data_IF_594771021862
#
_entry.id   IF_594771021862
#
_cell.length_a   1.000
_cell.length_b   1.000
_cell.length_c   1.000
_cell.angle_alpha   90.00
_cell.angle_beta   90.00
_cell.angle_gamma   90.00
#
_symmetry.space_group_name_H-M   'P 1'
#
loop_
_entity.id
_entity.type
_entity.pdbx_description
1 polymer ?
#
# COMPACT_ATOMS: atom_id res chain seq x y z
N UNK A 1 -8.05 -62.00 -68.32
CA UNK A 1 -8.10 -60.18 -68.14
C UNK A 1 -8.16 -59.82 -66.83
N UNK A 2 -8.13 -61.20 -65.67
CA UNK A 2 -8.49 -60.82 -64.67
C UNK A 2 -7.23 -60.16 -63.71
N UNK A 3 -6.21 -61.26 -63.56
CA UNK A 3 -4.96 -60.58 -62.93
C UNK A 3 -4.98 -58.92 -62.76
N UNK A 4 -5.10 -57.59 -63.95
CA UNK A 4 -4.85 -56.76 -63.73
C UNK A 4 -5.74 -55.59 -63.06
N UNK A 5 -6.56 -56.33 -62.35
CA UNK A 5 -8.27 -55.37 -61.93
C UNK A 5 -7.54 -55.22 -60.21
N UNK A 6 -7.15 -56.57 -59.80
CA UNK A 6 -6.82 -57.01 -58.35
C UNK A 6 -5.49 -56.04 -57.76
N UNK A 7 -4.27 -56.06 -58.85
CA UNK A 7 -3.48 -55.02 -58.55
C UNK A 7 -3.58 -53.17 -58.70
N UNK A 8 -4.58 -52.98 -59.76
CA UNK A 8 -5.00 -51.22 -59.77
C UNK A 8 -6.11 -51.60 -57.94
N UNK A 9 -6.77 -51.96 -58.05
CA UNK A 9 -7.55 -51.82 -56.62
C UNK A 9 -6.48 -52.18 -55.57
N UNK A 10 -5.67 -52.75 -55.19
CA UNK A 10 -5.12 -52.68 -53.76
C UNK A 10 -4.03 -51.80 -53.76
N UNK A 11 -3.25 -51.38 -54.88
CA UNK A 11 -2.56 -49.48 -54.92
C UNK A 11 -3.65 -48.59 -54.90
N UNK A 12 -4.95 -48.56 -55.12
CA UNK A 12 -6.06 -47.24 -54.64
C UNK A 12 -6.07 -47.59 -53.50
N UNK A 13 -6.56 -48.82 -52.94
CA UNK A 13 -6.83 -49.01 -51.18
C UNK A 13 -5.16 -48.43 -50.58
N UNK A 14 -4.25 -48.74 -50.44
CA UNK A 14 -3.13 -48.15 -49.96
C UNK A 14 -2.55 -46.86 -49.76
N UNK A 15 -3.08 -46.53 -51.07
CA UNK A 15 -3.09 -44.48 -51.47
C UNK A 15 -4.14 -44.10 -50.51
N UNK A 16 -5.48 -44.48 -50.64
CA UNK A 16 -6.59 -44.28 -49.66
C UNK A 16 -6.36 -43.87 -48.00
N UNK A 17 -5.70 -45.39 -47.87
CA UNK A 17 -5.05 -45.39 -46.26
C UNK A 17 -3.99 -44.50 -46.03
N UNK A 18 -3.13 -44.51 -46.79
CA UNK A 18 -2.25 -42.87 -46.68
C UNK A 18 -2.57 -41.42 -45.70
N UNK A 19 -4.06 -41.66 -47.46
CA UNK A 19 -4.20 -40.11 -47.19
C UNK A 19 -5.53 -39.95 -45.84
N UNK A 20 -5.93 -41.29 -46.14
CA UNK A 20 -6.92 -41.25 -44.72
C UNK A 20 -6.12 -41.17 -43.48
N UNK A 21 -4.92 -42.05 -43.13
CA UNK A 21 -4.02 -41.06 -41.77
C UNK A 21 -3.56 -40.13 -41.94
N UNK A 22 -2.90 -39.54 -43.35
CA UNK A 22 -2.54 -38.25 -43.05
C UNK A 22 -3.68 -37.20 -42.15
N UNK A 23 -4.82 -37.35 -43.34
CA UNK A 23 -5.47 -36.44 -42.62
C UNK A 23 -6.24 -36.87 -41.02
N UNK A 24 -5.99 -38.11 -40.74
CA UNK A 24 -6.22 -38.38 -38.89
C UNK A 24 -5.33 -37.58 -38.66
N UNK A 25 -3.73 -37.97 -38.66
CA UNK A 25 -2.80 -37.10 -38.54
C UNK A 25 -2.44 -35.46 -38.00
N UNK A 26 -2.92 -34.91 -39.20
CA UNK A 26 -3.27 -33.95 -39.33
C UNK A 26 -4.35 -33.04 -38.14
N UNK A 27 -5.29 -33.83 -38.57
CA UNK A 27 -6.47 -33.50 -37.51
C UNK A 27 -6.02 -33.71 -35.76
N UNK A 28 -5.08 -35.14 -35.39
CA UNK A 28 -5.06 -34.80 -33.92
C UNK A 28 -3.73 -33.98 -33.95
N UNK A 29 -2.47 -33.56 -35.08
CA UNK A 29 -1.93 -31.82 -34.71
C UNK A 29 -2.75 -30.84 -34.40
N UNK A 30 -4.17 -30.27 -34.99
CA UNK A 30 -4.36 -29.14 -34.90
C UNK A 30 -5.52 -29.70 -33.54
N UNK A 31 -5.74 -30.63 -33.55
CA UNK A 31 -6.72 -30.89 -31.79
C UNK A 31 -5.75 -30.44 -30.74
N UNK A 32 -4.25 -31.15 -30.75
CA UNK A 32 -2.96 -30.95 -29.83
C UNK A 32 -2.89 -29.18 -29.79
N UNK A 33 -2.78 -28.45 -31.13
CA UNK A 33 -2.65 -27.18 -30.86
C UNK A 33 -3.52 -26.54 -30.77
N UNK A 34 -4.70 -26.89 -30.75
CA UNK A 34 -5.88 -26.02 -30.42
C UNK A 34 -6.39 -26.42 -28.71
N UNK A 35 -5.81 -27.19 -28.24
CA UNK A 35 -5.67 -28.21 -27.02
C UNK A 35 -4.83 -26.91 -26.10
N UNK A 36 -3.64 -26.94 -26.82
CA UNK A 36 -2.30 -26.12 -25.95
C UNK A 36 -2.41 -24.41 -25.94
N UNK A 37 -3.92 -24.13 -27.05
CA UNK A 37 -4.12 -22.77 -26.81
C UNK A 37 -5.59 -22.55 -25.79
N UNK A 38 -6.25 -23.49 -25.15
CA UNK A 38 -7.14 -23.37 -24.01
C UNK A 38 -6.96 -23.94 -23.08
N UNK A 39 -5.59 -24.40 -22.57
CA UNK A 39 -4.57 -24.42 -21.11
C UNK A 39 -4.30 -23.10 -20.69
N UNK A 40 -5.00 -22.74 -19.09
CA UNK A 40 -6.00 -22.45 -18.85
C UNK A 40 -5.63 -20.77 -18.13
N UNK A 41 -6.41 -20.42 -19.02
CA UNK A 41 -6.78 -18.67 -17.78
C UNK A 41 -6.98 -18.69 -16.78
N UNK A 42 -7.69 -20.07 -16.07
CA UNK A 42 -7.98 -19.99 -15.12
C UNK A 42 -6.71 -20.26 -13.69
N UNK A 43 -5.72 -20.58 -13.79
CA UNK A 43 -4.59 -20.90 -13.07
C UNK A 43 -3.98 -19.38 -12.52
N UNK A 44 -4.46 -18.01 -12.58
CA UNK A 44 -3.45 -17.00 -12.26
C UNK A 44 -4.30 -15.95 -11.56
N UNK A 45 -5.78 -15.84 -11.80
CA UNK A 45 -6.65 -14.96 -11.28
C UNK A 45 -6.50 -15.54 -9.56
N UNK A 46 -6.18 -16.40 -8.81
CA UNK A 46 -6.26 -17.17 -7.67
C UNK A 46 -5.16 -16.49 -6.79
N UNK A 47 -3.72 -15.79 -7.05
CA UNK A 47 -2.70 -15.01 -6.32
C UNK A 47 -3.15 -13.95 -6.00
N UNK A 48 -3.72 -13.40 -7.14
CA UNK A 48 -4.21 -11.71 -6.81
C UNK A 48 -5.19 -11.95 -5.93
N UNK A 49 -6.48 -12.65 -6.02
CA UNK A 49 -7.95 -12.62 -5.41
C UNK A 49 -7.13 -13.14 -3.78
N UNK A 50 -6.07 -14.48 -3.64
CA UNK A 50 -5.91 -14.35 -2.28
C UNK A 50 -4.92 -13.14 -1.61
N UNK A 51 -4.37 -12.45 -2.56
CA UNK A 51 -3.62 -11.48 -1.65
C UNK A 51 -4.22 -10.29 -1.22
N UNK A 52 -5.22 -10.36 -2.19
CA UNK A 52 -6.27 -9.09 -1.79
C UNK A 52 -7.25 -9.67 -0.46
N UNK A 53 -7.62 -10.89 -0.68
CA UNK A 53 -8.70 -11.36 0.83
C UNK A 53 -7.81 -11.17 2.03
N UNK A 54 -6.24 -11.67 2.25
CA UNK A 54 -5.68 -10.87 3.34
C UNK A 54 -5.16 -9.98 3.42
N UNK A 55 -5.16 -8.84 3.55
CA UNK A 55 -4.32 -7.89 3.78
C UNK A 55 -3.81 -7.45 4.77
N UNK A 56 -2.39 -7.78 4.47
CA UNK A 56 -0.94 -7.85 5.56
C UNK A 56 -0.08 -6.66 5.16
N UNK A 57 -0.33 -5.66 6.36
CA UNK A 57 0.55 -4.33 5.80
C UNK A 57 2.15 -4.80 6.20
N UNK A 58 3.48 -4.06 5.41
CA UNK A 58 4.79 -4.76 5.26
C UNK A 58 4.96 -5.69 4.72
N UNK A 59 3.79 -6.68 3.51
CA UNK A 59 4.07 -7.64 2.95
C UNK A 59 4.63 -6.89 1.90
N UNK A 60 5.57 -7.44 1.05
CA UNK A 60 6.28 -7.08 -0.27
C UNK A 60 5.39 -7.67 -1.60
N UNK A 61 5.21 -6.56 -2.23
CA UNK A 61 4.58 -7.04 -3.40
C UNK A 61 5.11 -6.84 -4.65
N UNK A 62 5.44 -7.78 -5.58
CA UNK A 62 6.17 -7.90 -6.55
C UNK A 62 5.02 -6.78 -8.03
N UNK A 63 6.50 -6.45 -8.53
CA UNK A 63 5.78 -5.32 -9.65
C UNK A 63 4.79 -5.73 -10.59
N UNK A 64 5.34 -6.98 -11.52
CA UNK A 64 4.24 -7.54 -12.01
C UNK A 64 3.05 -7.82 -11.76
N UNK A 65 2.63 -8.19 -10.25
CA UNK A 65 1.00 -8.74 -9.79
C UNK A 65 0.67 -6.96 -9.70
N UNK A 66 1.29 -5.71 -9.58
CA UNK A 66 0.58 -4.54 -8.94
C UNK A 66 0.43 -4.28 -10.96
N UNK A 67 1.04 -4.14 -11.99
CA UNK A 67 0.75 -4.07 -13.43
C UNK A 67 -0.27 -5.27 -13.92
N UNK A 68 0.17 -6.56 -13.29
CA UNK A 68 -0.97 -7.11 -14.13
C UNK A 68 -2.71 -7.12 -13.53
N UNK A 69 -2.79 -6.88 -12.23
CA UNK A 69 -3.99 -6.32 -11.63
C UNK A 69 -4.51 -4.90 -11.91
N UNK A 70 -3.86 -4.09 -11.89
CA UNK A 70 -4.12 -2.75 -12.25
C UNK A 70 -3.99 -2.02 -10.74
N UNK A 71 -3.29 -0.49 -10.81
CA UNK A 71 -3.16 0.30 -9.65
C UNK A 71 -4.43 0.72 -8.74
N UNK A 72 -5.41 0.73 -9.72
CA UNK A 72 -6.46 1.48 -8.25
C UNK A 72 -7.08 -0.06 -7.52
N UNK A 73 -7.15 -0.96 -7.94
CA UNK A 73 -7.39 -2.34 -7.10
C UNK A 73 -6.53 -2.15 -5.50
N UNK A 74 -5.22 -1.30 -5.68
CA UNK A 74 -4.38 -1.24 -4.60
C UNK A 74 -4.65 -0.17 -3.22
N UNK A 75 -5.58 0.58 -3.96
CA UNK A 75 -5.26 2.01 -3.31
C UNK A 75 -7.22 2.19 -3.12
N UNK A 76 -7.41 1.53 -2.15
CA UNK A 76 -8.53 1.62 -1.52
C UNK A 76 -9.71 2.03 -0.07
N UNK A 77 -10.88 2.82 -0.04
CA UNK A 77 -11.06 2.72 1.12
C UNK A 77 -12.41 1.54 1.64
N UNK A 78 -12.38 1.76 2.76
CA UNK A 78 -13.34 0.79 3.13
C UNK A 78 -14.28 1.19 4.67
N UNK A 79 -15.38 0.44 5.07
CA UNK A 79 -15.58 0.79 6.53
C UNK A 79 -14.51 0.06 7.66
N UNK A 80 -13.88 0.37 8.26
CA UNK A 80 -13.31 -0.20 9.31
C UNK A 80 -13.47 -1.98 9.44
N UNK A 81 -13.70 -2.80 9.16
CA UNK A 81 -13.44 -4.24 9.65
C UNK A 81 -13.29 -4.66 11.02
N UNK A 82 -14.20 -5.64 11.35
CA UNK A 82 -14.37 -6.19 12.96
C UNK A 82 -12.96 -6.41 13.67
N UNK A 83 -12.03 -7.51 12.31
CA UNK A 83 -10.69 -7.69 13.15
C UNK A 83 -9.80 -6.68 13.06
N UNK A 84 -9.87 -5.51 12.20
CA UNK A 84 -8.45 -4.57 12.24
C UNK A 84 -9.01 -3.11 13.53
N UNK A 85 -10.79 -3.55 14.19
CA UNK A 85 -11.28 -2.66 14.81
C UNK A 85 -10.90 -2.79 16.43
N UNK A 86 -10.72 -4.46 16.40
CA UNK A 86 -10.61 -5.16 17.35
C UNK A 86 -8.92 -5.10 18.15
N UNK A 87 -8.10 -5.08 16.71
CA UNK A 87 -6.46 -4.42 17.29
C UNK A 87 -6.65 -3.10 17.74
N UNK A 88 -7.32 -2.17 17.27
CA UNK A 88 -7.67 -0.71 17.85
C UNK A 88 -7.92 -0.56 19.48
N UNK A 89 -9.06 -1.90 19.61
CA UNK A 89 -9.76 -1.57 20.88
C UNK A 89 -8.40 -1.57 22.08
N UNK A 90 -8.55 -0.71 23.10
CA UNK A 90 -7.92 -0.27 24.06
C UNK A 90 -6.35 0.29 23.77
N UNK A 91 -6.03 0.45 22.51
CA UNK A 91 -4.71 1.00 21.89
C UNK A 91 -5.21 2.33 21.55
N UNK A 92 -5.58 2.39 20.07
CA UNK A 92 -5.59 3.60 19.41
C UNK A 92 -6.90 4.08 19.77
N UNK A 93 -7.75 3.35 19.57
CA UNK A 93 -9.33 3.30 20.10
C UNK A 93 -9.55 3.04 21.68
N UNK A 94 -9.17 3.89 22.71
CA UNK A 94 -9.51 3.34 23.92
C UNK A 94 -11.09 3.48 24.55
N UNK A 95 -11.22 2.85 26.02
CA UNK A 95 -12.77 2.92 26.37
C UNK A 95 -12.66 4.81 26.49
N UNK A 96 -14.06 5.40 26.36
CA UNK A 96 -14.59 6.69 25.90
C UNK A 96 -13.77 7.06 25.07
N UNK A 97 -13.38 6.40 23.99
CA UNK A 97 -12.80 7.24 22.57
C UNK A 97 -14.37 7.93 22.10
N UNK A 98 -14.32 9.31 22.19
CA UNK A 98 -15.62 10.06 21.57
C UNK A 98 -16.04 10.30 19.96
N UNK A 99 -14.63 9.53 19.24
CA UNK A 99 -15.20 9.55 18.17
C UNK A 99 -15.81 8.29 16.96
N UNK A 100 -17.09 8.07 16.56
CA UNK A 100 -17.61 6.88 16.40
C UNK A 100 -16.69 6.44 14.91
N UNK A 101 -16.65 4.94 15.42
CA UNK A 101 -16.27 4.00 14.30
C UNK A 101 -16.70 4.23 12.56
N UNK A 102 -18.05 4.52 12.41
CA UNK A 102 -18.51 5.09 11.41
C UNK A 102 -17.71 6.43 10.65
N UNK A 103 -17.44 7.20 11.43
CA UNK A 103 -16.82 8.62 10.97
C UNK A 103 -15.43 8.12 10.34
N UNK A 104 -14.70 7.00 10.79
CA UNK A 104 -13.67 6.36 10.33
C UNK A 104 -13.52 5.32 9.09
N UNK A 105 -12.14 5.40 8.40
CA UNK A 105 -12.22 4.95 7.59
C UNK A 105 -10.91 3.75 7.43
N UNK A 106 -10.98 2.44 6.70
CA UNK A 106 -10.09 1.76 6.63
C UNK A 106 -8.99 1.87 5.42
N UNK A 107 -7.68 2.73 5.31
CA UNK A 107 -7.26 2.79 3.94
C UNK A 107 -6.17 1.43 3.57
N UNK A 108 -5.96 0.79 2.18
CA UNK A 108 -5.26 -0.08 2.11
C UNK A 108 -4.60 0.84 0.93
N UNK A 109 -3.26 0.96 0.79
CA UNK A 109 -2.68 1.79 0.10
C UNK A 109 -1.05 0.69 -0.39
N UNK A 110 -0.63 1.28 -1.66
CA UNK A 110 0.73 0.50 -1.85
C UNK A 110 2.02 1.93 -1.22
N UNK A 111 3.29 1.56 -1.15
CA UNK A 111 3.95 2.33 -1.36
C UNK A 111 5.86 1.71 -1.45
N UNK A 112 6.49 2.66 -1.98
CA UNK A 112 7.84 2.08 -2.05
C UNK A 112 8.96 2.64 -0.70
N UNK A 113 9.00 1.33 -0.20
CA UNK A 113 10.24 1.91 1.17
C UNK A 113 11.25 1.87 1.24
N UNK A 114 11.51 2.79 -0.42
CA UNK A 114 12.94 3.40 -0.03
C UNK A 114 14.22 2.83 -0.41
N UNK A 115 13.99 1.16 -0.61
CA UNK A 115 14.97 0.29 -0.73
C UNK A 115 14.97 -0.38 -2.03
N UNK A 116 13.75 -0.03 -2.56
CA UNK A 116 13.83 -0.52 -3.93
C UNK A 116 12.25 -1.98 -3.59
N UNK A 117 11.85 -2.01 -2.94
CA UNK A 117 10.35 -2.54 -2.27
C UNK A 117 8.93 -2.01 -2.33
N UNK A 118 8.22 -2.64 -3.39
CA UNK A 118 6.73 -2.28 -3.16
C UNK A 118 6.50 -2.96 -1.58
N UNK A 119 5.53 -2.25 -1.19
CA UNK A 119 5.03 -2.71 0.35
C UNK A 119 3.28 -2.23 0.38
N UNK A 120 2.52 -3.47 1.19
CA UNK A 120 1.30 -3.24 1.35
C UNK A 120 1.39 -1.75 2.49
N UNK A 121 0.74 -1.33 2.55
CA UNK A 121 0.46 -0.12 3.79
C UNK A 121 -1.27 -0.48 4.16
N UNK A 122 -1.06 0.18 5.25
CA UNK A 122 -2.24 0.23 5.95
C UNK A 122 -2.75 1.41 6.88
N UNK A 123 -3.63 1.80 6.97
CA UNK A 123 -3.89 3.53 8.30
C UNK A 123 -5.42 3.44 8.16
N UNK A 124 -5.56 3.74 9.34
CA UNK A 124 -6.77 4.26 9.98
C UNK A 124 -7.26 6.17 10.13
N UNK A 125 -7.95 6.82 9.17
CA UNK A 125 -8.27 7.55 9.32
C UNK A 125 -9.68 8.34 8.97
N UNK A 126 -10.04 9.68 9.21
CA UNK A 126 -11.51 9.88 8.91
C UNK A 126 -11.87 9.76 7.71
N UNK A 127 -13.60 9.62 7.07
CA UNK A 127 -14.07 9.46 6.03
C UNK A 127 -13.53 11.25 5.43
N UNK A 128 -13.96 12.20 6.27
CA UNK A 128 -13.49 13.35 4.84
C UNK A 128 -12.20 13.72 4.74
N UNK A 129 -11.09 12.85 5.16
CA UNK A 129 -9.59 12.85 4.25
C UNK A 129 -9.07 11.84 3.69
N UNK A 130 -10.37 10.54 3.76
CA UNK A 130 -9.55 9.24 3.15
C UNK A 130 -10.11 9.15 1.47
N UNK A 131 -10.44 10.32 0.40
CA UNK A 131 -9.79 10.16 -0.71
C UNK A 131 -8.86 10.88 -1.34
N UNK A 132 -9.09 12.27 -0.06
CA UNK A 132 -7.57 12.83 -0.33
C UNK A 132 -5.95 12.40 0.03
N UNK A 133 -6.08 11.46 0.83
CA UNK A 133 -5.17 10.39 1.17
C UNK A 133 -4.54 9.64 0.28
N UNK A 134 -6.28 8.63 -0.09
CA UNK A 134 -5.93 7.92 -1.19
C UNK A 134 -5.06 8.52 -2.77
N UNK A 135 -5.67 9.41 -2.95
CA UNK A 135 -5.00 10.32 -4.15
C UNK A 135 -3.56 11.00 -3.77
N UNK A 136 -2.68 11.56 -3.02
CA UNK A 136 -1.89 11.71 -2.08
C UNK A 136 -0.94 10.21 -2.40
N UNK A 137 -1.40 8.97 -1.81
CA UNK A 137 -0.49 8.29 -1.56
C UNK A 137 -0.11 7.20 -2.78
N UNK A 138 -1.25 7.51 -3.60
CA UNK A 138 -1.46 6.82 -5.02
C UNK A 138 0.04 7.69 -5.87
N UNK A 139 -0.32 8.72 -5.72
CA UNK A 139 0.63 9.79 -6.44
C UNK A 139 2.10 9.90 -5.89
N UNK A 140 2.38 9.97 -4.55
CA UNK A 140 3.40 9.55 -4.05
C UNK A 140 4.22 7.86 -4.59
N UNK A 141 3.14 6.93 -4.62
CA UNK A 141 4.20 5.28 -5.19
C UNK A 141 4.35 5.92 -6.65
N UNK A 142 3.18 6.43 -7.63
CA UNK A 142 4.04 6.54 -8.95
C UNK A 142 5.20 7.27 -9.30
N UNK A 143 5.27 8.02 -8.29
CA UNK A 143 6.82 8.60 -7.76
C UNK A 143 7.79 8.04 -7.36
N UNK A 144 7.36 6.71 -7.00
CA UNK A 144 8.95 6.12 -6.11
C UNK A 144 8.62 6.88 -4.86
N UNK A 145 7.99 8.03 -4.14
CA UNK A 145 8.15 8.77 -2.92
C UNK A 145 8.81 7.66 -1.76
N UNK A 146 9.94 7.85 -1.04
CA UNK A 146 10.11 6.41 -0.52
C UNK A 146 9.34 6.82 1.12
N UNK A 147 8.53 6.02 1.82
CA UNK A 147 8.10 5.31 3.18
C UNK A 147 8.23 4.28 3.34
N UNK A 148 9.23 4.63 4.74
CA UNK A 148 9.56 3.09 5.24
C UNK A 148 8.33 2.14 5.82
N UNK A 149 7.65 2.58 6.19
CA UNK A 149 6.32 2.06 6.87
C UNK A 149 4.81 2.74 6.70
N UNK A 150 3.93 1.83 6.66
CA UNK A 150 2.65 2.51 7.15
C UNK A 150 2.12 1.22 7.74
N UNK A 151 1.51 1.53 8.84
CA UNK A 151 0.86 0.28 9.86
C UNK A 151 -0.02 1.05 10.59
N UNK A 152 -0.36 0.53 11.21
CA UNK A 152 -1.73 0.76 12.24
C UNK A 152 -0.96 1.25 13.43
N UNK A 153 -0.64 2.44 14.15
CA UNK A 153 -0.03 2.61 15.42
C UNK A 153 -0.78 1.49 16.44
N UNK A 154 -1.12 0.54 16.73
CA UNK A 154 -1.77 -0.52 17.26
C UNK A 154 -0.88 -1.38 17.22
N UNK A 155 -0.25 -1.84 15.72
CA UNK A 155 1.28 -2.38 15.82
C UNK A 155 2.22 -2.04 16.97
N UNK A 156 2.10 -1.12 17.62
CA UNK A 156 3.11 -0.25 18.17
C UNK A 156 2.24 0.20 19.99
N UNK A 157 1.13 -0.49 20.13
CA UNK A 157 0.53 -0.60 21.14
C UNK A 157 0.29 0.72 21.61
N UNK A 158 -0.44 1.81 20.09
CA UNK A 158 -0.68 3.50 20.46
C UNK A 158 0.60 3.73 20.83
N UNK A 159 1.77 3.59 21.26
CA UNK A 159 2.80 4.26 21.88
C UNK A 159 3.74 5.27 21.00
N UNK A 160 3.19 6.09 20.60
CA UNK A 160 3.74 7.39 20.01
C UNK A 160 5.60 6.84 19.56
N UNK A 161 6.25 6.40 20.83
CA UNK A 161 7.96 6.89 20.96
C UNK A 161 7.82 5.55 19.76
N UNK A 162 7.35 4.17 20.37
CA UNK A 162 7.76 3.11 19.32
C UNK A 162 7.53 3.23 18.02
N UNK A 163 6.17 3.81 18.09
CA UNK A 163 6.09 3.73 16.31
C UNK A 163 6.58 4.35 15.22
N UNK A 164 7.05 6.11 16.18
CA UNK A 164 8.25 7.72 15.93
C UNK A 164 9.44 6.60 15.51
N UNK A 165 10.39 5.73 16.61
CA UNK A 165 11.40 5.26 16.53
C UNK A 165 11.39 4.28 15.36
N UNK A 166 10.49 3.42 14.88
CA UNK A 166 10.12 2.50 13.71
C UNK A 166 10.24 2.60 12.19
N UNK A 167 10.13 4.30 12.31
CA UNK A 167 10.09 5.54 11.17
C UNK A 167 8.51 4.75 10.50
N UNK A 168 7.88 4.13 11.33
CA UNK A 168 6.18 4.50 10.71
C UNK A 168 5.49 5.55 10.34
N UNK A 169 4.22 5.49 9.34
CA UNK A 169 3.72 6.71 8.92
C UNK A 169 2.32 5.93 9.42
N UNK A 170 1.40 7.18 10.29
CA UNK A 170 0.13 7.06 10.67
C UNK A 170 -0.61 8.09 10.98
N UNK A 171 -1.70 7.66 11.13
CA UNK A 171 -3.09 8.69 11.00
C UNK A 171 -3.69 8.77 12.48
N UNK A 172 -4.77 7.62 13.01
CA UNK A 172 -5.70 7.69 13.47
C UNK A 172 -5.03 7.37 14.89
N UNK A 173 -5.06 8.32 15.92
CA UNK A 173 -4.59 7.95 17.24
C UNK A 173 -5.36 8.63 18.16
N UNK A 174 -6.55 7.88 18.99
CA UNK A 174 -6.94 8.94 20.00
C UNK A 174 -6.61 9.40 21.14
N UNK A 175 -5.62 10.52 21.06
CA UNK A 175 -5.34 11.11 22.19
C UNK A 175 -4.94 12.35 22.91
N UNK A 176 -4.99 13.43 23.50
CA UNK A 176 -4.86 14.69 23.66
C UNK A 176 -3.45 15.20 23.20
N UNK A 177 -3.21 16.38 22.85
CA UNK A 177 -1.66 16.88 22.52
C UNK A 177 -1.30 16.67 23.61
N UNK A 178 0.11 16.93 23.85
CA UNK A 178 0.91 15.63 24.42
C UNK A 178 1.13 17.36 26.03
N UNK A 179 0.70 17.15 27.25
CA UNK A 179 0.61 18.29 28.10
C UNK A 179 -0.41 19.61 28.11
N UNK A 180 -1.66 19.02 27.58
CA UNK A 180 -2.69 20.03 27.20
C UNK A 180 -4.05 18.32 27.16
N UNK A 181 -5.21 19.31 27.74
CA UNK A 181 -6.67 18.72 27.74
C UNK A 181 -7.54 18.74 26.27
N UNK A 182 -6.62 19.52 25.36
CA UNK A 182 -7.35 19.52 23.93
C UNK A 182 -6.76 18.46 22.97
N UNK A 183 -8.03 17.73 22.36
CA UNK A 183 -8.21 16.52 21.59
C UNK A 183 -6.55 16.96 20.27
N UNK A 184 -6.14 15.67 20.01
CA UNK A 184 -4.98 15.86 19.04
C UNK A 184 -6.32 16.16 17.78
N UNK A 185 -5.73 16.44 16.59
CA UNK A 185 -5.93 16.43 15.28
C UNK A 185 -6.16 14.62 14.58
N UNK A 186 -4.77 14.06 15.38
CA UNK A 186 -4.97 12.20 15.33
C UNK A 186 -6.22 11.41 16.01
N UNK A 187 -6.49 12.50 17.24
CA UNK A 187 -7.36 11.79 17.75
C UNK A 187 -8.96 11.74 17.08
N UNK A 188 -8.96 12.61 16.02
CA UNK A 188 -10.26 13.07 15.03
C UNK A 188 -10.18 12.19 13.39
N UNK A 189 -8.54 11.43 13.64
CA UNK A 189 -8.06 10.92 12.15
C UNK A 189 -8.06 11.64 11.66
N UNK A 190 -7.79 13.16 11.85
CA UNK A 190 -7.62 14.42 10.61
C UNK A 190 -5.81 14.93 10.58
N UNK A 191 -5.41 14.42 10.79
CA UNK A 191 -3.37 14.40 10.73
C UNK A 191 -3.32 12.91 10.45
N UNK A 192 -1.67 12.81 10.05
CA UNK A 192 -1.19 12.08 9.26
C UNK A 192 0.73 12.51 9.54
N UNK A 193 1.34 11.19 10.53
CA UNK A 193 2.23 11.34 10.26
C UNK A 193 3.39 10.22 9.47
N UNK A 194 4.32 11.00 8.67
CA UNK A 194 4.84 10.42 7.90
C UNK A 194 6.45 10.21 8.15
N UNK A 195 7.31 9.17 7.95
CA UNK A 195 8.72 8.85 7.77
C UNK A 195 8.67 9.56 9.74
N UNK A 196 8.26 9.28 10.54
CA UNK A 196 8.15 10.16 11.40
C UNK A 196 9.58 10.15 12.30
N UNK A 197 10.65 8.91 11.81
CA UNK A 197 12.16 8.58 12.64
C UNK A 197 12.85 10.25 12.11
N UNK A 198 13.00 10.60 10.44
CA UNK A 198 13.39 11.19 9.85
C UNK A 198 12.66 12.82 9.76
N UNK A 199 11.70 12.75 10.21
CA UNK A 199 10.77 14.02 10.06
C UNK A 199 11.02 14.07 11.71
N UNK A 200 11.20 14.48 12.92
CA UNK A 200 10.92 14.69 13.87
C UNK A 200 10.26 15.38 14.53
N UNK A 201 9.70 15.37 15.51
CA UNK A 201 9.10 16.74 16.04
C UNK A 201 10.43 17.35 17.13
N UNK A 202 10.40 18.50 17.16
CA UNK A 202 11.42 19.46 17.50
C UNK A 202 10.51 20.48 18.36
N UNK A 203 11.15 21.02 19.27
CA UNK A 203 10.51 21.98 20.29
C UNK A 203 12.14 22.42 21.58
N UNK A 204 12.59 24.17 21.61
CA UNK A 204 12.81 24.31 22.09
C UNK A 204 12.18 25.52 22.99
N UNK A 205 12.00 25.55 24.31
CA UNK A 205 11.62 25.68 25.50
C UNK A 205 11.98 27.29 25.30
N UNK A 206 11.98 28.27 26.60
CA UNK A 206 12.08 29.43 26.62
C UNK A 206 13.19 29.29 27.77
N UNK A 207 13.18 28.67 28.84
CA UNK A 207 14.59 28.49 29.52
C UNK A 207 15.86 27.31 28.51
N UNK A 208 15.33 26.94 27.64
CA UNK A 208 16.82 26.77 26.39
C UNK A 208 16.44 25.39 26.64
N UNK A 209 15.47 24.21 26.87
CA UNK A 209 14.91 22.52 26.92
C UNK A 209 14.68 22.25 25.76
N UNK A 210 15.70 21.91 25.16
CA UNK A 210 14.99 20.99 24.06
C UNK A 210 14.51 19.62 23.85
N UNK A 211 13.38 19.51 23.30
CA UNK A 211 12.53 18.32 23.39
C UNK A 211 12.20 18.18 22.03
N UNK A 212 13.21 16.28 21.43
CA UNK A 212 12.71 16.00 20.44
C UNK A 212 12.43 14.64 20.55
N UNK A 213 11.09 14.37 19.41
CA UNK A 213 10.60 13.14 19.66
C UNK A 213 10.54 12.51 17.84
N UNK A 214 10.98 11.40 17.53
CA UNK A 214 11.37 10.17 18.83
C UNK A 214 13.07 10.96 19.51
N UNK A 215 12.76 10.24 20.43
CA UNK A 215 14.31 10.58 21.40
C UNK A 215 15.15 10.55 20.33
N UNK A 216 15.84 9.00 19.64
CA UNK A 216 16.74 8.98 18.69
C UNK A 216 16.93 9.56 17.44
N UNK A 217 15.86 11.08 17.27
CA UNK A 217 16.13 11.92 15.98
C UNK A 217 16.65 12.92 16.34
N UNK A 218 17.50 13.17 16.85
CA UNK A 218 18.17 14.78 17.55
C UNK A 218 19.06 14.82 16.37
N UNK A 219 19.66 14.17 15.84
CA UNK A 219 20.82 13.97 14.31
C UNK A 219 19.71 14.57 12.70
N UNK A 220 18.56 14.24 12.99
CA UNK A 220 17.42 15.01 11.93
C UNK A 220 16.50 16.24 12.03
N UNK A 221 17.40 16.87 13.57
CA UNK A 221 16.75 17.88 13.50
C UNK A 221 17.71 19.12 12.79
N UNK A 222 18.72 19.02 11.94
CA UNK A 222 19.75 19.53 11.29
C UNK A 222 19.40 19.25 9.82
N UNK A 223 18.13 20.62 9.63
CA UNK A 223 17.75 20.00 8.21
C UNK A 223 18.89 20.45 6.83
N UNK A 224 20.00 21.08 7.58
CA UNK A 224 20.59 21.64 6.46
C UNK A 224 21.72 19.54 5.91
N UNK A 225 21.35 18.99 6.88
CA UNK A 225 22.14 17.62 6.51
C UNK A 225 21.48 17.10 5.30
N UNK A 226 21.82 16.17 4.47
CA UNK A 226 21.50 15.60 3.66
C UNK A 226 21.26 13.86 4.23
N UNK A 227 19.88 13.35 4.11
CA UNK A 227 19.34 12.14 4.53
C UNK A 227 17.95 11.82 3.85
N UNK A 228 17.95 10.36 3.72
CA UNK A 228 16.90 9.98 3.18
C UNK A 228 15.63 10.09 4.04
N UNK A 229 14.24 9.94 3.14
CA UNK A 229 12.73 9.62 3.59
C UNK A 229 12.63 11.10 3.93
N UNK A 230 13.56 12.54 4.16
CA UNK A 230 13.06 13.90 4.36
C UNK A 230 12.56 14.51 3.92
N UNK A 231 11.17 15.05 4.84
CA UNK A 231 10.19 16.53 4.05
C UNK A 231 11.11 17.32 4.14
N UNK A 232 10.87 18.10 3.00
CA UNK A 232 11.41 19.59 2.47
C UNK A 232 10.16 19.93 2.16
N UNK A 233 10.59 21.80 2.48
CA UNK A 233 9.41 22.39 1.61
C UNK A 233 9.40 22.53 0.32
N UNK A 234 8.74 22.46 0.06
CA UNK A 234 8.20 22.23 -1.83
C UNK A 234 8.72 20.83 -2.06
N UNK A 235 9.08 19.68 -1.27
CA UNK A 235 9.29 18.27 -2.07
C UNK A 235 7.74 18.27 -2.54
N UNK A 236 7.50 16.70 -3.12
CA UNK A 236 6.80 16.26 -3.65
C UNK A 236 5.73 15.74 -2.67
N UNK A 237 5.96 15.50 -1.29
CA UNK A 237 4.91 15.11 -0.22
C UNK A 237 4.26 16.36 0.31
N UNK A 238 4.83 17.85 0.52
CA UNK A 238 4.56 18.89 1.02
C UNK A 238 3.88 19.84 -0.05
N UNK A 239 4.02 19.31 -1.10
CA UNK A 239 3.55 19.40 -2.30
C UNK A 239 1.71 19.33 -2.40
N UNK A 240 1.81 17.54 -2.49
CA UNK A 240 1.09 17.19 -3.00
C UNK A 240 -0.27 17.40 -1.19
N UNK A 241 -0.11 16.95 0.03
CA UNK A 241 -0.66 17.69 0.98
C UNK A 241 -1.11 18.94 1.16
N UNK A 242 -0.31 19.76 0.75
CA UNK A 242 -0.84 21.12 0.86
C UNK A 242 -1.68 21.37 -0.60
N UNK A 243 -1.81 21.10 -1.40
CA UNK A 243 -2.88 20.63 -2.79
C UNK A 243 -3.93 20.30 -2.33
N UNK A 244 -3.74 19.28 -1.63
CA UNK A 244 -4.95 18.59 -0.61
C UNK A 244 -5.43 19.69 0.59
N UNK A 245 -5.38 20.60 0.99
CA UNK A 245 -5.53 21.50 1.75
C UNK A 245 -5.22 21.00 3.34
N UNK A 246 -3.93 20.49 3.40
CA UNK A 246 -3.25 19.88 4.74
C UNK A 246 -2.30 20.72 4.88
N UNK A 247 -2.32 21.43 6.18
CA UNK A 247 -1.16 21.99 6.67
C UNK A 247 0.42 21.92 7.22
N UNK A 248 1.07 21.85 7.15
CA UNK A 248 2.66 21.23 7.60
C UNK A 248 2.96 21.61 9.23
N UNK A 249 3.33 20.68 9.91
CA UNK A 249 3.58 21.23 11.45
C UNK A 249 5.01 21.67 11.23
N UNK A 250 5.91 21.37 10.16
CA UNK A 250 7.06 21.96 9.83
C UNK A 250 7.23 23.13 9.47
N UNK A 251 6.39 23.77 9.32
CA UNK A 251 5.81 25.47 8.81
C UNK A 251 5.83 26.35 9.79
N UNK A 252 5.37 25.50 11.47
CA UNK A 252 4.87 25.99 12.18
C UNK A 252 6.13 26.78 13.12
N UNK A 253 5.32 27.93 13.80
CA UNK A 253 6.47 29.13 14.19
C UNK A 253 7.47 28.23 15.01
N UNK A 254 6.77 28.35 16.22
CA UNK A 254 7.26 27.72 17.57
C UNK A 254 7.57 26.76 18.19
N UNK A 255 6.96 25.85 17.40
CA UNK A 255 7.42 24.21 17.50
C UNK A 255 7.50 23.67 16.09
N UNK A 256 8.53 22.97 15.78
CA UNK A 256 8.82 21.97 14.49
C UNK A 256 8.48 20.56 14.31
N UNK A 257 7.17 20.68 13.56
CA UNK A 257 6.79 18.61 13.60
C UNK A 257 7.14 18.36 12.56
N UNK A 258 8.04 18.09 11.32
CA UNK A 258 8.42 17.83 10.42
C UNK A 258 7.38 16.33 9.74
N UNK A 259 6.96 15.99 10.19
CA UNK A 259 5.92 14.55 10.33
C UNK A 259 5.04 15.12 10.13
N UNK A 260 4.16 15.87 10.69
CA UNK A 260 2.64 15.93 10.77
C UNK A 260 1.92 17.21 9.81
N UNK A 261 1.35 16.38 9.46
CA UNK A 261 0.36 16.93 8.42
C UNK A 261 -1.25 16.56 8.88
N UNK A 262 -2.23 18.23 8.83
CA UNK A 262 -3.55 18.27 9.58
C UNK A 262 -4.49 18.95 8.54
N UNK A 263 -5.47 18.72 8.78
CA UNK A 263 -6.74 19.33 8.05
C UNK A 263 -7.77 19.74 9.02
#
# INVERSE_FOLDING_TARGET
MRKNRYLCDRFRYHEERKKMRNKIKNIAVMVMLAAMAILPRLCLAQPVQKLSKEWKSGTVVPVEMVKRTGLEQWFVQQPIPDAVFARMQGKSYPVGCTVPRSSLRYLKVLHDDGKGNIRMGEMVCNKLIADDLLSIFKELFRNRYPIESIRLIDDFDAVDERSMRANNSACFCYRTVKGSRKLSAHARGMAVDINTLYNPYYRRSANGRVTVQPSNALKYCDRSASFPYKIERGDLLHKLFVKHGFRWGGAWRTVKDYQHFEK
#
